data_IF_604891364250
#
_entry.id   IF_604891364250
#
_cell.length_a   1.000
_cell.length_b   1.000
_cell.length_c   1.000
_cell.angle_alpha   90.00
_cell.angle_beta   90.00
_cell.angle_gamma   90.00
#
_symmetry.space_group_name_H-M   'P 1'
#
loop_
_entity.id
_entity.type
_entity.pdbx_description
1 polymer ?
#
# COMPACT_ATOMS: atom_id res chain seq x y z
N UNK A 1 8.61 -8.56 -26.25
CA UNK A 1 8.37 -9.54 -25.58
C UNK A 1 8.28 -9.81 -24.37
N UNK A 2 7.12 -10.44 -23.60
CA UNK A 2 7.35 -10.55 -22.15
C UNK A 2 7.37 -12.22 -22.34
N UNK A 3 8.52 -12.58 -21.19
CA UNK A 3 8.68 -13.21 -20.81
C UNK A 3 8.30 -13.91 -19.83
N UNK A 4 8.36 -15.36 -18.95
CA UNK A 4 7.70 -15.77 -17.55
C UNK A 4 9.11 -15.03 -17.07
N UNK A 5 8.75 -14.55 -15.60
CA UNK A 5 9.59 -14.24 -14.45
C UNK A 5 9.82 -15.21 -13.43
N UNK A 6 11.04 -15.78 -12.87
CA UNK A 6 11.47 -16.83 -11.70
C UNK A 6 11.48 -15.80 -10.70
N UNK A 7 11.73 -14.49 -10.81
CA UNK A 7 12.25 -13.52 -9.52
C UNK A 7 11.56 -12.49 -10.23
N UNK A 8 11.70 -11.21 -8.77
CA UNK A 8 11.15 -10.04 -9.61
C UNK A 8 11.88 -9.32 -8.19
N UNK A 9 11.89 -7.97 -8.17
CA UNK A 9 12.60 -6.56 -7.43
C UNK A 9 11.16 -6.30 -7.23
N UNK A 10 10.29 -5.86 -7.57
CA UNK A 10 8.82 -5.34 -7.02
C UNK A 10 7.96 -6.17 -6.18
N UNK A 11 7.75 -5.45 -5.18
CA UNK A 11 7.06 -5.26 -3.75
C UNK A 11 5.64 -4.83 -4.01
N UNK A 12 4.62 -5.06 -3.34
CA UNK A 12 3.17 -5.17 -3.57
C UNK A 12 2.61 -5.16 -2.02
N UNK A 13 1.81 -3.98 -1.52
CA UNK A 13 1.24 -3.78 -0.69
C UNK A 13 -0.47 -4.34 -1.12
N UNK A 14 -0.85 -4.80 0.20
CA UNK A 14 -2.15 -5.07 -0.52
C UNK A 14 -3.04 -5.30 1.30
N UNK A 15 -3.50 -3.67 1.29
CA UNK A 15 -4.00 -3.35 2.76
C UNK A 15 -5.39 -3.30 2.76
N UNK A 16 -6.15 -4.10 3.62
CA UNK A 16 -7.51 -4.17 3.72
C UNK A 16 -8.10 -3.63 5.39
N UNK A 17 -9.08 -2.97 5.23
CA UNK A 17 -9.46 -1.65 6.28
C UNK A 17 -11.02 -2.21 5.92
N UNK A 18 -11.32 -2.04 7.81
CA UNK A 18 -12.50 -1.43 8.47
C UNK A 18 -12.76 0.05 7.96
N UNK A 19 -14.05 0.72 7.71
CA UNK A 19 -14.09 2.39 7.46
C UNK A 19 -15.04 2.62 8.99
N UNK A 20 -14.01 3.56 9.48
CA UNK A 20 -14.75 3.97 10.56
C UNK A 20 -15.20 5.49 10.40
N UNK A 21 -15.56 5.69 9.27
CA UNK A 21 -16.70 6.98 9.40
C UNK A 21 -17.62 6.58 7.71
N UNK A 22 -18.82 7.45 7.53
CA UNK A 22 -19.49 7.08 6.60
C UNK A 22 -18.81 7.07 5.09
N UNK A 23 -19.52 6.39 4.55
CA UNK A 23 -18.63 6.47 3.17
C UNK A 23 -18.20 7.82 1.99
N UNK A 24 -19.51 8.63 2.12
CA UNK A 24 -19.04 9.66 1.81
C UNK A 24 -17.87 10.53 2.25
N UNK A 25 -17.48 10.89 3.61
CA UNK A 25 -16.49 11.10 4.50
C UNK A 25 -15.41 10.42 3.59
N UNK A 26 -15.38 9.32 3.48
CA UNK A 26 -14.42 8.13 3.39
C UNK A 26 -13.89 8.54 1.89
N UNK A 27 -14.35 8.93 0.66
CA UNK A 27 -14.23 8.88 -0.46
C UNK A 27 -13.41 10.30 -0.93
N UNK A 28 -14.40 11.18 0.18
CA UNK A 28 -13.71 12.44 -0.20
C UNK A 28 -12.83 12.59 0.48
N UNK A 29 -12.03 12.31 1.83
CA UNK A 29 -10.78 12.69 2.15
C UNK A 29 -9.83 11.61 1.23
N UNK A 30 -10.24 10.51 0.91
CA UNK A 30 -9.27 9.36 -0.16
C UNK A 30 -8.99 9.92 -1.38
N UNK A 31 -9.94 10.75 -1.98
CA UNK A 31 -10.02 11.37 -3.10
C UNK A 31 -8.56 12.82 -3.26
N UNK A 32 -9.43 13.72 -2.03
CA UNK A 32 -8.71 15.21 -2.12
C UNK A 32 -7.41 14.88 -1.31
N UNK A 33 -7.41 14.26 -0.10
CA UNK A 33 -6.02 14.00 0.69
C UNK A 33 -5.29 13.02 0.64
N UNK A 34 -5.30 11.73 0.98
CA UNK A 34 -5.18 10.27 1.06
C UNK A 34 -3.93 10.32 -0.44
N UNK A 35 -4.60 10.38 -1.52
CA UNK A 35 -4.05 10.29 -2.92
C UNK A 35 -3.58 11.43 -3.57
N UNK A 36 -3.82 12.33 -3.46
CA UNK A 36 -3.41 13.85 -3.58
C UNK A 36 -2.22 13.87 -3.24
N UNK A 37 -1.75 14.23 -1.72
CA UNK A 37 -0.66 13.98 -0.93
C UNK A 37 0.38 13.09 -1.09
N UNK A 38 -0.22 12.08 -1.58
CA UNK A 38 0.66 11.43 -1.62
C UNK A 38 1.35 10.96 -2.92
N UNK A 39 0.71 11.23 -4.13
CA UNK A 39 1.13 12.12 -5.24
C UNK A 39 1.60 13.09 -5.66
N UNK A 40 1.62 14.45 -4.63
CA UNK A 40 2.49 15.25 -4.42
C UNK A 40 3.99 15.23 -3.85
N UNK A 41 3.89 14.14 -3.31
CA UNK A 41 4.70 13.49 -3.00
C UNK A 41 6.23 13.53 -3.74
N UNK A 42 5.52 12.50 -5.29
CA UNK A 42 6.65 12.14 -6.32
C UNK A 42 7.69 11.14 -6.02
N UNK A 43 7.23 10.27 -5.36
CA UNK A 43 8.30 8.99 -4.47
C UNK A 43 8.24 8.40 -5.56
N UNK A 44 9.91 8.48 -6.54
CA UNK A 44 9.57 7.63 -8.23
C UNK A 44 9.86 6.30 -8.05
N UNK A 45 9.80 5.32 -6.82
CA UNK A 45 9.98 3.92 -6.96
C UNK A 45 8.42 3.33 -6.41
N UNK A 46 7.52 4.75 -6.05
CA UNK A 46 6.42 4.53 -6.10
C UNK A 46 5.42 4.01 -7.80
N UNK A 47 5.27 2.76 -8.28
CA UNK A 47 4.80 2.32 -9.52
C UNK A 47 2.89 2.89 -9.71
N UNK A 48 2.08 2.31 -7.87
CA UNK A 48 1.20 2.87 -8.65
C UNK A 48 0.65 3.00 -6.79
N UNK A 49 -0.65 3.51 -6.73
CA UNK A 49 -1.43 3.49 -5.41
C UNK A 49 -2.39 4.13 -5.51
N UNK A 50 -3.51 2.83 -4.81
CA UNK A 50 -4.83 3.06 -5.65
C UNK A 50 -5.88 2.34 -4.31
N UNK A 51 -6.92 2.63 -4.34
CA UNK A 51 -8.34 3.03 -2.72
C UNK A 51 -8.99 1.88 -3.98
N UNK A 52 -9.64 1.09 -3.17
CA UNK A 52 -10.75 0.64 -3.55
C UNK A 52 -11.99 0.16 -2.65
N UNK A 53 -13.60 0.01 -2.90
CA UNK A 53 -14.15 0.00 -1.55
C UNK A 53 -15.04 -0.60 -1.94
N UNK A 54 -15.38 -1.73 -1.02
CA UNK A 54 -16.79 -2.88 -1.05
C UNK A 54 -17.85 -2.25 -1.39
N UNK A 55 -18.70 -2.97 -2.12
CA UNK A 55 -19.89 -2.80 -2.75
C UNK A 55 -20.59 -2.45 -1.31
N UNK A 56 -21.07 -2.76 0.00
CA UNK A 56 -21.86 -2.24 0.89
C UNK A 56 -21.19 -1.39 1.37
N UNK A 57 -19.84 -0.40 0.87
CA UNK A 57 -19.07 0.44 1.56
C UNK A 57 -18.86 1.21 2.73
N UNK A 58 -18.40 -0.42 3.28
CA UNK A 58 -18.28 -0.83 5.03
C UNK A 58 -16.59 -1.07 5.03
N UNK A 59 -15.73 -1.43 4.07
CA UNK A 59 -14.32 -1.93 4.07
C UNK A 59 -14.14 -1.14 2.81
N UNK A 60 -12.66 -0.81 2.97
CA UNK A 60 -11.67 -0.26 1.57
C UNK A 60 -10.57 -1.33 1.68
N UNK A 61 -9.68 -1.36 0.49
CA UNK A 61 -8.52 -1.65 0.13
C UNK A 61 -7.45 -0.92 -0.91
N UNK A 62 -6.20 -0.66 -0.28
CA UNK A 62 -5.16 0.24 -0.92
C UNK A 62 -4.43 -1.02 -1.30
N UNK A 63 -3.69 -0.81 -2.83
CA UNK A 63 -3.26 -1.43 -3.40
C UNK A 63 -1.92 -0.98 -4.16
N UNK A 64 -0.71 -1.18 -3.59
CA UNK A 64 0.46 -0.51 -3.66
C UNK A 64 1.06 -1.32 -4.45
N UNK A 65 2.25 -0.55 -5.60
CA UNK A 65 3.38 -1.19 -6.14
C UNK A 65 4.31 -0.38 -6.54
N UNK A 66 5.49 -0.91 -5.71
CA UNK A 66 6.43 -0.49 -5.61
C UNK A 66 7.95 -0.70 -6.64
N UNK A 67 8.77 -0.55 -7.45
CA UNK A 67 10.45 -0.83 -7.95
C UNK A 67 10.71 -1.75 -7.16
N UNK A 68 11.16 -1.70 -5.75
CA UNK A 68 11.98 -2.62 -4.86
C UNK A 68 11.53 -2.58 -3.52
N UNK A 69 11.91 -2.99 -2.79
CA UNK A 69 11.57 -2.95 -1.12
C UNK A 69 12.11 -1.44 -0.93
N UNK A 70 13.11 -1.07 -1.45
CA UNK A 70 13.36 0.38 -0.58
C UNK A 70 12.51 1.37 -0.92
N UNK A 71 11.76 1.47 -2.38
CA UNK A 71 10.46 1.90 -2.42
C UNK A 71 8.99 1.89 -1.21
N UNK A 72 9.50 0.71 -0.99
CA UNK A 72 8.31 0.32 -0.50
C UNK A 72 8.55 0.70 1.26
N UNK A 73 9.85 0.57 1.52
CA UNK A 73 10.19 1.32 2.70
C UNK A 73 9.73 3.04 2.74
N UNK A 74 10.23 3.73 1.50
CA UNK A 74 10.04 4.86 1.57
C UNK A 74 8.63 5.36 1.67
N UNK A 75 7.58 4.50 1.28
CA UNK A 75 6.57 4.95 1.25
C UNK A 75 5.77 5.00 2.21
N UNK A 76 6.47 4.06 3.15
CA UNK A 76 5.60 3.81 4.63
C UNK A 76 6.58 4.95 5.89
N UNK A 77 7.93 4.89 5.46
CA UNK A 77 8.30 6.16 6.28
C UNK A 77 7.74 7.38 5.71
N UNK A 78 7.39 7.79 4.93
CA UNK A 78 6.75 9.04 4.32
C UNK A 78 5.66 8.93 4.89
N UNK A 79 4.61 8.39 5.21
CA UNK A 79 3.13 8.04 5.57
C UNK A 79 3.61 8.14 6.90
N UNK A 80 4.68 7.86 7.71
CA UNK A 80 4.45 7.76 9.62
C UNK A 80 4.79 9.66 9.61
N UNK A 81 5.79 9.97 8.87
CA UNK A 81 5.78 11.50 8.81
C UNK A 81 5.09 12.53 8.49
N UNK A 82 4.25 12.16 8.12
CA UNK A 82 2.72 12.69 7.49
C UNK A 82 1.77 13.01 7.96
N UNK A 83 1.08 13.96 8.14
CA UNK A 83 -0.24 14.15 8.71
C UNK A 83 -1.13 13.30 8.58
N UNK A 84 -1.30 12.40 7.04
CA UNK A 84 -2.35 11.75 6.91
C UNK A 84 -2.22 10.41 7.85
N UNK A 85 -1.13 9.97 8.51
CA UNK A 85 -1.29 8.95 9.11
C UNK A 85 -2.27 9.05 10.19
N UNK A 86 -2.29 10.13 10.97
CA UNK A 86 -3.11 10.28 11.82
C UNK A 86 -4.87 10.76 11.27
N UNK A 87 -4.80 11.17 10.31
CA UNK A 87 -5.94 11.29 9.17
C UNK A 87 -7.10 10.08 8.82
N UNK A 88 -6.04 9.24 8.77
CA UNK A 88 -5.78 7.73 8.29
C UNK A 88 -6.62 7.03 8.99
N UNK A 89 -6.04 6.98 10.08
CA UNK A 89 -5.95 6.38 11.49
C UNK A 89 -7.80 6.40 12.33
N UNK A 90 -8.02 8.08 12.05
CA UNK A 90 -9.07 8.09 12.54
C UNK A 90 -10.12 7.76 11.89
N UNK A 91 -9.51 6.92 10.43
CA UNK A 91 -11.07 6.90 9.44
C UNK A 91 -11.39 5.17 8.92
N UNK A 92 -10.05 4.57 8.97
CA UNK A 92 -9.43 3.25 8.88
C UNK A 92 -9.55 2.40 10.08
N UNK A 93 -9.35 1.01 10.48
CA UNK A 93 -8.85 0.32 10.91
C UNK A 93 -8.42 -0.91 10.07
N UNK A 94 -7.12 -0.99 10.31
CA UNK A 94 -6.61 -2.25 9.09
C UNK A 94 -6.94 -3.29 9.93
N UNK A 95 -7.03 -4.52 9.04
CA UNK A 95 -8.20 -5.55 9.29
C UNK A 95 -6.52 -6.92 8.74
N UNK A 96 -6.27 -6.41 7.45
CA UNK A 96 -5.37 -7.10 6.75
C UNK A 96 -4.27 -6.46 6.13
N UNK A 97 -2.99 -7.12 5.95
CA UNK A 97 -1.68 -6.18 5.55
C UNK A 97 -1.10 -7.52 5.00
N UNK A 98 -0.67 -7.88 3.80
CA UNK A 98 -0.04 -8.39 2.87
C UNK A 98 0.97 -7.81 2.07
N UNK A 99 2.41 -8.20 2.35
CA UNK A 99 3.65 -7.68 1.43
C UNK A 99 3.81 -8.72 0.50
N UNK A 100 3.77 -8.43 -0.83
CA UNK A 100 4.29 -9.28 -1.66
C UNK A 100 5.35 -9.12 -2.27
N UNK A 101 6.51 -10.41 -2.40
CA UNK A 101 7.89 -9.97 -3.02
C UNK A 101 8.97 -9.88 -2.30
N UNK A 102 10.16 -9.77 -2.79
CA UNK A 102 11.23 -10.22 -2.34
C UNK A 102 11.66 -8.89 -1.57
N UNK A 103 11.63 -8.92 -0.25
CA UNK A 103 11.70 -8.09 0.47
C UNK A 103 12.69 -7.87 1.77
N UNK A 104 13.66 -6.81 1.88
CA UNK A 104 15.35 -6.74 2.68
C UNK A 104 14.60 -6.74 3.85
N UNK A 105 15.04 -7.01 4.38
CA UNK A 105 15.21 -7.03 6.10
C UNK A 105 14.84 -6.15 6.98
N UNK A 106 15.45 -4.85 6.39
CA UNK A 106 14.96 -3.60 7.23
C UNK A 106 13.57 -3.52 6.84
N UNK A 107 12.57 -3.68 5.67
CA UNK A 107 11.86 -3.65 5.94
C UNK A 107 10.58 -4.83 6.10
N UNK A 108 11.10 -5.65 6.42
CA UNK A 108 10.36 -6.41 7.58
C UNK A 108 10.75 -6.43 9.01
N UNK A 109 11.36 -5.64 9.53
CA UNK A 109 11.73 -5.35 10.92
C UNK A 109 10.94 -3.75 11.14
N UNK A 110 10.59 -3.37 10.13
CA UNK A 110 9.92 -2.10 10.28
C UNK A 110 8.69 -2.61 10.00
N UNK A 111 7.87 -3.45 9.22
CA UNK A 111 6.60 -3.86 9.12
C UNK A 111 5.93 -4.82 10.01
N UNK A 112 6.97 -5.51 10.42
CA UNK A 112 6.77 -6.50 11.57
C UNK A 112 5.52 -5.99 12.67
N UNK A 113 6.17 -5.27 13.18
CA UNK A 113 5.34 -4.72 14.35
C UNK A 113 4.01 -4.01 13.98
N UNK A 114 3.92 -3.66 12.90
CA UNK A 114 2.92 -2.76 12.45
C UNK A 114 1.77 -3.98 11.67
N UNK A 115 1.84 -5.41 12.15
CA UNK A 115 1.02 -6.64 11.51
C UNK A 115 1.12 -6.61 10.41
N UNK A 116 1.87 -6.70 9.65
CA UNK A 116 2.40 -6.88 8.21
C UNK A 116 2.41 -8.46 7.99
N UNK A 117 2.00 -8.91 7.01
CA UNK A 117 2.57 -10.56 6.65
C UNK A 117 3.06 -10.53 5.31
N UNK A 118 4.12 -11.38 5.25
CA UNK A 118 4.72 -11.76 4.13
C UNK A 118 4.93 -12.70 2.90
N UNK A 119 4.84 -12.62 1.68
CA UNK A 119 4.53 -13.63 0.68
C UNK A 119 5.63 -13.29 -0.27
N UNK A 120 6.72 -14.60 -0.60
CA UNK A 120 7.86 -14.41 -1.61
C UNK A 120 6.82 -14.57 -2.32
N UNK A 121 7.80 -14.00 -3.40
CA UNK A 121 7.95 -13.76 -5.39
C UNK A 121 7.88 -16.09 -5.51
N UNK A 122 6.97 -16.51 -6.57
CA UNK A 122 6.82 -17.23 -6.79
C UNK A 122 7.09 -17.61 -9.13
N UNK A 123 6.21 -16.93 -9.63
CA UNK A 123 6.38 -16.71 -10.83
C UNK A 123 5.60 -16.04 -11.13
N UNK A 124 5.75 -15.58 -12.57
CA UNK A 124 4.81 -15.01 -13.36
C UNK A 124 4.69 -14.20 -14.45
N UNK A 125 4.49 -13.35 -14.50
CA UNK A 125 4.96 -12.23 -15.94
C UNK A 125 3.83 -11.22 -15.55
N UNK A 126 4.60 -10.03 -15.99
CA UNK A 126 3.95 -8.13 -15.45
C UNK A 126 4.23 -8.25 -17.48
N UNK A 127 3.06 -7.68 -18.17
CA UNK A 127 2.71 -6.92 -19.36
C UNK A 127 3.07 -5.04 -19.54
N UNK A 128 4.39 -4.68 -19.76
CA UNK A 128 4.74 -3.32 -19.52
C UNK A 128 4.21 -2.55 -20.89
#
# INVERSE_FOLDING_TARGET
MTNLNSNTNRVYYLLQMKLKCDAEEAKSWIKNRSAKVTFELNEDKTISFEWFMSEDEHEATIVETFVDSDGAKERVENLIASPIFLEWSERCEPTNWVVFGNVKKDLIDLLTPMGAKFQGYVGGFNHN
#
